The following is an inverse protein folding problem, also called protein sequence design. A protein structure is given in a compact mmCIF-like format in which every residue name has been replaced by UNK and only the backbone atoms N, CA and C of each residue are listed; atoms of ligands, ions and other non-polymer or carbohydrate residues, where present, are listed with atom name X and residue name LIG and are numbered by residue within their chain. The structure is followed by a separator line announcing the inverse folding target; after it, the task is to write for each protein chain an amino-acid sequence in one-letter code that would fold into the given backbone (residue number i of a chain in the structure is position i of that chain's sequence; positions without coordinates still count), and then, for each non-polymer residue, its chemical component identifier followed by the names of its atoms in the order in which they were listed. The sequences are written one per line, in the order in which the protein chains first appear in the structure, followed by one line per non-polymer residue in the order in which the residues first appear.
data_IF_927849394826
#
_entry.id   IF_927849394826
#
_cell.length_a   1.000
_cell.length_b   1.000
_cell.length_c   1.000
_cell.angle_alpha   90.00
_cell.angle_beta   90.00
_cell.angle_gamma   90.00
#
_symmetry.space_group_name_H-M   'P 1'
#
loop_
_entity.id
_entity.type
_entity.pdbx_description
1 polymer ?
#
# COMPACT_ATOMS: atom_id res chain seq x y z
N UNK A 1 -10.43 23.09 53.31
CA UNK A 1 -10.43 22.09 52.35
C UNK A 1 -11.35 21.89 51.31
N UNK A 2 -11.01 21.84 50.18
CA UNK A 2 -12.06 21.27 49.26
C UNK A 2 -12.24 20.26 48.88
N UNK A 3 -13.49 19.51 48.94
CA UNK A 3 -13.90 18.43 48.91
C UNK A 3 -13.80 18.11 47.05
N UNK A 4 -12.83 16.69 46.75
CA UNK A 4 -12.88 16.37 45.56
C UNK A 4 -13.99 15.54 45.09
N UNK A 5 -14.54 16.41 44.20
CA UNK A 5 -15.69 15.15 43.87
C UNK A 5 -14.77 14.16 42.45
N UNK A 6 -15.76 13.09 43.46
CA UNK A 6 -15.30 11.94 42.51
C UNK A 6 -16.43 11.67 41.02
N UNK A 7 -16.38 11.36 39.88
CA UNK A 7 -16.69 11.27 38.85
C UNK A 7 -17.62 10.00 38.53
N UNK A 8 -18.47 10.12 38.14
CA UNK A 8 -19.63 9.10 38.24
C UNK A 8 -19.13 8.04 37.06
N UNK A 9 -19.27 7.02 37.25
CA UNK A 9 -18.91 5.90 35.97
C UNK A 9 -19.59 6.20 34.69
N UNK A 10 -20.27 6.75 34.33
CA UNK A 10 -20.82 7.09 32.89
C UNK A 10 -20.95 8.62 32.32
N UNK A 11 -19.85 9.51 33.06
CA UNK A 11 -19.74 10.87 32.29
C UNK A 11 -18.91 10.52 31.26
N UNK A 12 -19.05 11.43 30.25
CA UNK A 12 -18.51 11.00 28.79
C UNK A 12 -16.99 12.35 29.02
N UNK A 13 -16.01 11.96 29.01
CA UNK A 13 -14.73 13.19 29.60
C UNK A 13 -15.12 13.91 28.06
N UNK A 14 -15.55 14.98 28.64
CA UNK A 14 -15.08 16.39 27.73
C UNK A 14 -14.00 16.84 27.66
N UNK A 15 -13.06 16.13 26.73
CA UNK A 15 -11.93 16.70 26.52
C UNK A 15 -12.08 17.06 24.62
N UNK A 16 -12.15 18.76 24.83
CA UNK A 16 -12.23 19.67 24.09
C UNK A 16 -11.35 19.78 22.99
N UNK A 17 -11.09 19.38 21.52
CA UNK A 17 -10.12 20.01 20.83
C UNK A 17 -8.58 19.87 20.61
N UNK A 18 -9.02 19.50 19.27
CA UNK A 18 -7.69 19.35 18.50
C UNK A 18 -5.58 18.09 18.38
N UNK A 19 -6.36 17.55 17.29
CA UNK A 19 -5.16 17.24 16.75
C UNK A 19 -6.17 15.73 15.19
N UNK A 20 -6.13 16.45 14.49
CA UNK A 20 -6.30 15.47 13.59
C UNK A 20 -5.60 14.50 12.97
N UNK A 21 -5.67 12.87 13.25
CA UNK A 21 -4.92 12.05 13.56
C UNK A 21 -5.33 11.50 11.84
N UNK A 22 -4.95 12.23 11.00
CA UNK A 22 -4.93 11.05 9.79
C UNK A 22 -4.82 9.71 9.72
N UNK A 23 -6.00 9.09 9.23
CA UNK A 23 -5.98 7.75 9.10
C UNK A 23 -4.97 7.38 8.11
N UNK A 24 -3.72 6.77 8.75
CA UNK A 24 -3.00 5.98 7.87
C UNK A 24 -3.25 4.86 8.17
N UNK A 25 -4.01 4.25 7.12
CA UNK A 25 -4.17 2.64 6.68
C UNK A 25 -2.67 2.17 7.55
N UNK A 26 -3.12 1.19 7.44
CA UNK A 26 -1.79 0.05 8.32
C UNK A 26 -1.10 -0.20 7.19
N UNK A 27 -0.22 0.10 6.78
CA UNK A 27 0.73 -0.51 5.42
C UNK A 27 0.75 -1.25 6.37
N UNK A 28 0.44 -2.80 5.79
CA UNK A 28 0.78 -3.97 6.21
C UNK A 28 2.25 -4.87 6.56
N UNK A 29 2.75 -4.14 8.42
CA UNK A 29 3.73 -5.07 8.60
C UNK A 29 4.06 -6.44 8.32
N UNK A 30 4.02 -6.61 6.92
CA UNK A 30 4.77 -8.56 6.72
C UNK A 30 5.98 -8.18 7.91
N UNK A 31 6.09 -8.56 9.01
CA UNK A 31 6.50 -9.32 9.74
C UNK A 31 7.50 -10.50 9.25
N UNK A 32 8.53 -10.42 8.99
CA UNK A 32 9.26 -11.45 9.00
C UNK A 32 10.92 -11.00 9.69
N UNK A 33 11.21 -11.99 10.69
CA UNK A 33 12.02 -11.16 11.86
C UNK A 33 13.58 -11.86 10.98
N UNK A 34 13.90 -11.38 10.82
CA UNK A 34 15.45 -10.59 10.71
C UNK A 34 15.43 -9.36 10.68
N UNK A 35 16.70 -8.73 11.34
CA UNK A 35 17.65 -7.03 11.24
C UNK A 35 17.42 -6.70 9.46
N UNK A 36 16.32 -7.04 8.97
CA UNK A 36 16.20 -6.40 7.02
C UNK A 36 17.14 -5.05 7.70
N UNK A 37 18.08 -4.63 7.07
CA UNK A 37 18.67 -3.60 7.35
C UNK A 37 17.93 -2.22 6.36
N UNK A 38 17.74 -1.24 7.61
CA UNK A 38 16.26 -0.34 6.92
C UNK A 38 16.39 0.50 5.67
N UNK A 39 17.82 1.06 5.41
CA UNK A 39 18.35 0.78 4.10
C UNK A 39 17.21 0.12 2.52
N UNK A 40 17.63 -1.00 2.87
CA UNK A 40 16.84 -2.10 1.64
C UNK A 40 15.20 -2.13 1.77
N UNK A 41 14.76 -1.96 3.37
CA UNK A 41 13.37 -1.73 3.30
C UNK A 41 13.05 -0.72 2.83
N UNK A 42 13.48 0.23 2.92
CA UNK A 42 13.15 1.62 2.41
C UNK A 42 13.39 1.66 1.26
N UNK A 43 14.01 1.06 0.54
CA UNK A 43 14.17 0.66 -0.85
C UNK A 43 13.03 -0.24 -1.62
N UNK A 44 12.77 -1.23 -0.64
CA UNK A 44 11.55 -2.21 -1.11
C UNK A 44 10.07 -0.83 -0.92
N UNK A 45 10.00 -0.60 -0.21
CA UNK A 45 8.91 0.36 0.41
C UNK A 45 8.48 1.43 -0.67
N UNK A 46 9.66 2.21 -1.41
CA UNK A 46 9.38 3.03 -2.51
C UNK A 46 9.19 2.17 -3.72
N UNK A 47 9.95 1.06 -4.28
CA UNK A 47 9.75 0.56 -5.30
C UNK A 47 8.08 -0.06 -5.34
N UNK A 48 7.65 -0.78 -4.35
CA UNK A 48 6.58 -0.98 -3.67
C UNK A 48 5.29 0.08 -3.97
N UNK A 49 5.75 1.41 -3.27
CA UNK A 49 5.01 2.15 -2.96
C UNK A 49 4.84 3.16 -5.07
N UNK A 50 5.92 3.28 -5.90
CA UNK A 50 5.91 3.33 -7.03
C UNK A 50 4.77 2.52 -8.27
N UNK A 51 5.54 1.08 -8.20
CA UNK A 51 4.96 -0.15 -8.98
C UNK A 51 3.01 0.35 -8.75
N UNK A 52 2.73 0.34 -7.19
CA UNK A 52 1.38 0.31 -6.79
C UNK A 52 1.09 1.56 -6.96
N UNK A 53 1.15 2.87 -6.45
CA UNK A 53 1.05 3.98 -6.76
C UNK A 53 0.47 4.82 -8.08
N UNK A 54 2.04 4.80 -8.94
CA UNK A 54 1.32 4.94 -10.37
C UNK A 54 -0.12 4.54 -11.11
N UNK A 55 0.21 2.97 -11.48
CA UNK A 55 -1.45 2.57 -11.09
C UNK A 55 -2.15 3.06 -11.18
N UNK A 56 -2.17 2.98 -9.32
CA UNK A 56 -3.77 3.38 -8.43
C UNK A 56 -4.57 4.40 -8.84
N UNK A 57 -3.07 5.85 -8.71
CA UNK A 57 -3.70 7.50 -9.12
C UNK A 57 -4.30 7.47 -10.85
N UNK A 58 -3.42 6.27 -11.84
CA UNK A 58 -3.68 6.18 -12.66
C UNK A 58 -5.36 6.15 -13.40
N UNK A 59 -5.69 4.43 -12.32
CA UNK A 59 -6.90 4.35 -12.45
C UNK A 59 -8.21 5.17 -11.60
N UNK A 60 -7.92 5.40 -10.59
CA UNK A 60 -8.54 7.03 -10.20
C UNK A 60 -8.89 7.97 -10.91
N UNK A 61 -7.36 8.57 -11.90
CA UNK A 61 -7.22 9.57 -12.65
C UNK A 61 -8.22 9.05 -13.79
N UNK A 62 -8.39 7.52 -14.37
CA UNK A 62 -9.77 7.51 -15.41
C UNK A 62 -10.87 7.42 -15.01
N UNK A 63 -11.51 6.82 -13.51
CA UNK A 63 -12.29 7.20 -13.11
C UNK A 63 -13.32 8.51 -13.06
N UNK A 64 -12.29 9.55 -11.93
CA UNK A 64 -12.60 10.64 -11.96
C UNK A 64 -12.98 11.79 -13.23
N UNK A 65 -12.00 11.28 -14.24
CA UNK A 65 -12.35 12.18 -15.86
C UNK A 65 -13.05 11.31 -16.24
N UNK A 66 -13.36 10.01 -16.71
CA UNK A 66 -14.61 9.77 -17.27
C UNK A 66 -15.94 10.52 -16.34
N UNK A 67 -16.09 10.34 -15.07
CA UNK A 67 -16.86 10.59 -15.16
C UNK A 67 -17.19 12.45 -14.57
N UNK A 68 -16.16 13.13 -14.91
CA UNK A 68 -16.56 14.84 -15.17
C UNK A 68 -16.77 15.23 -17.03
N UNK A 69 -16.22 13.72 -17.77
CA UNK A 69 -16.78 14.07 -18.89
C UNK A 69 -17.87 13.90 -19.58
N UNK A 70 -18.33 12.85 -18.50
CA UNK A 70 -20.26 12.26 -18.30
C UNK A 70 -20.78 13.53 -18.28
N UNK A 71 -20.69 14.02 -16.63
CA UNK A 71 -21.54 14.84 -15.84
C UNK A 71 -21.47 16.83 -16.66
N UNK A 72 -20.58 16.68 -17.66
CA UNK A 72 -20.26 17.74 -18.12
C UNK A 72 -21.04 17.42 -19.69
N UNK A 73 -21.89 16.48 -19.98
CA UNK A 73 -22.34 16.18 -20.99
C UNK A 73 -21.10 16.43 -22.14
N UNK A 74 -20.06 16.90 -22.55
CA UNK A 74 -19.16 16.10 -23.26
C UNK A 74 -18.69 15.13 -24.34
N UNK A 75 -18.96 14.42 -23.59
CA UNK A 75 -19.09 12.91 -24.40
C UNK A 75 -19.79 11.72 -23.27
N UNK A 76 -20.50 11.16 -23.78
CA UNK A 76 -20.91 9.62 -23.31
C UNK A 76 -19.83 8.85 -22.94
N UNK A 77 -19.29 8.56 -22.35
CA UNK A 77 -18.53 7.67 -21.92
C UNK A 77 -19.16 6.26 -21.14
N UNK A 78 -18.91 5.26 -22.21
CA UNK A 78 -19.79 3.87 -21.91
C UNK A 78 -19.43 3.58 -20.40
N UNK A 79 -20.08 3.19 -19.10
CA UNK A 79 -19.46 2.85 -17.94
C UNK A 79 -18.53 1.34 -17.84
N UNK A 80 -18.85 0.74 -18.85
CA UNK A 80 -17.91 -0.55 -19.34
C UNK A 80 -16.52 0.32 -19.54
N UNK A 81 -16.02 0.96 -20.40
CA UNK A 81 -14.60 1.43 -20.44
C UNK A 81 -14.28 2.03 -19.44
N UNK A 82 -15.21 2.89 -18.78
CA UNK A 82 -14.55 3.36 -17.57
C UNK A 82 -14.18 1.87 -16.17
N UNK A 83 -14.56 1.13 -16.55
CA UNK A 83 -14.43 -0.01 -15.48
C UNK A 83 -13.47 -0.53 -15.85
N UNK A 84 -13.24 -0.99 -17.22
CA UNK A 84 -12.50 -1.49 -17.48
C UNK A 84 -11.07 -0.93 -17.68
N UNK A 85 -11.10 0.39 -18.05
CA UNK A 85 -9.49 1.37 -17.68
C UNK A 85 -9.53 1.33 -16.21
N UNK A 86 -10.13 1.63 -15.01
CA UNK A 86 -9.95 2.08 -13.89
C UNK A 86 -9.44 1.20 -13.35
N UNK A 87 -10.30 -0.27 -13.64
CA UNK A 87 -10.43 -1.43 -12.42
C UNK A 87 -8.97 -2.48 -13.23
N UNK A 88 -8.40 -2.36 -14.58
CA UNK A 88 -7.14 -2.49 -14.98
C UNK A 88 -5.97 -1.39 -14.62
N UNK A 89 -5.80 -0.36 -14.48
CA UNK A 89 -4.96 -0.08 -13.35
C UNK A 89 -4.91 -0.21 -12.25
N UNK A 90 -6.07 -0.39 -11.33
CA UNK A 90 -5.92 -1.23 -10.01
C UNK A 90 -5.37 -2.58 -9.72
N UNK A 91 -5.58 -3.64 -11.04
CA UNK A 91 -5.22 -4.67 -11.24
C UNK A 91 -3.64 -4.64 -11.28
N UNK A 92 -3.48 -3.87 -12.50
CA UNK A 92 -1.20 -3.28 -12.37
C UNK A 92 -0.92 -3.13 -11.25
N UNK A 93 -2.28 -2.24 -10.25
CA UNK A 93 -1.72 -1.45 -9.26
C UNK A 93 -0.80 -2.65 -8.26
N UNK A 94 -2.23 -3.75 -7.93
CA UNK A 94 -1.86 -5.03 -6.97
C UNK A 94 -1.11 -5.83 -7.30
N UNK A 95 -1.20 -6.17 -9.01
CA UNK A 95 0.31 -6.71 -9.35
C UNK A 95 1.49 -6.11 -8.79
N UNK A 96 1.49 -4.60 -9.03
CA UNK A 96 2.54 -3.76 -8.65
C UNK A 96 3.11 -4.16 -7.53
N UNK A 97 2.50 -4.31 -6.44
CA UNK A 97 2.85 -5.44 -5.11
C UNK A 97 3.25 -6.02 -5.35
N UNK A 98 3.30 -7.42 -5.59
CA UNK A 98 4.28 -8.37 -5.74
C UNK A 98 5.21 -7.75 -6.76
N UNK A 99 5.33 -7.29 -7.61
CA UNK A 99 7.07 -6.68 -8.42
C UNK A 99 7.25 -6.30 -7.50
N UNK A 100 6.95 -5.12 -6.72
CA UNK A 100 7.64 -4.65 -6.07
C UNK A 100 8.53 -4.77 -4.56
N UNK A 101 8.12 -5.89 -3.87
CA UNK A 101 8.36 -6.67 -3.15
C UNK A 101 10.00 -7.98 -3.88
N UNK A 102 9.03 -8.53 -5.21
CA UNK A 102 10.53 -9.48 -5.99
C UNK A 102 11.64 -8.94 -6.31
N UNK A 103 11.14 -7.38 -7.12
CA UNK A 103 12.30 -6.86 -7.66
C UNK A 103 13.18 -6.06 -6.94
N UNK A 104 12.99 -6.17 -5.54
CA UNK A 104 13.70 -5.24 -4.79
C UNK A 104 15.60 -5.86 -4.37
N UNK A 105 16.34 -5.35 -4.69
CA UNK A 105 17.68 -6.20 -3.88
C UNK A 105 17.30 -6.48 -2.60
N UNK A 106 17.36 -7.37 -1.75
CA UNK A 106 17.23 -7.91 -0.17
C UNK A 106 18.72 -7.60 0.22
N UNK A 107 20.03 -7.67 -0.40
CA UNK A 107 21.30 -7.56 -0.14
C UNK A 107 21.66 -6.04 0.06
N UNK A 108 22.81 -5.54 0.74
CA UNK A 108 23.19 -4.75 0.90
C UNK A 108 23.47 -3.24 -0.49
N UNK A 109 23.82 -4.21 -1.26
CA UNK A 109 24.23 -3.79 -2.76
C UNK A 109 22.27 -3.30 -3.43
N UNK A 110 22.35 -1.61 -3.96
CA UNK A 110 20.99 -1.41 -4.50
C UNK A 110 20.75 -1.82 -5.78
N UNK A 111 21.47 -3.07 -6.52
CA UNK A 111 21.02 -3.39 -8.04
C UNK A 111 20.65 -2.92 -8.66
N UNK A 112 20.32 -3.50 -9.90
CA UNK A 112 19.47 -2.79 -11.11
C UNK A 112 18.05 -1.94 -10.95
N UNK A 113 17.96 -0.61 -11.18
CA UNK A 113 17.09 0.18 -11.31
C UNK A 113 15.70 -0.43 -11.29
N UNK A 114 15.73 -1.46 -12.18
CA UNK A 114 14.35 -2.05 -12.56
C UNK A 114 14.24 -3.25 -11.44
N UNK A 115 15.66 -4.23 -11.41
CA UNK A 115 15.55 -5.07 -10.22
C UNK A 115 15.01 -6.40 -10.51
N UNK A 116 14.96 -6.46 -12.19
CA UNK A 116 14.61 -7.46 -13.14
C UNK A 116 15.75 -9.19 -12.01
N UNK A 117 16.95 -8.97 -12.18
CA UNK A 117 18.01 -9.45 -11.50
C UNK A 117 17.67 -10.48 -10.27
N UNK A 118 16.94 -9.68 -9.71
CA UNK A 118 16.59 -10.69 -8.63
C UNK A 118 15.21 -11.06 -7.92
N UNK A 119 14.17 -11.35 -8.82
CA UNK A 119 13.12 -11.41 -9.25
C UNK A 119 13.24 -12.67 -9.18
N UNK A 120 13.79 -13.61 -10.00
CA UNK A 120 14.23 -15.12 -9.59
C UNK A 120 14.50 -15.37 -8.49
N UNK A 121 15.96 -15.14 -8.05
CA UNK A 121 16.66 -15.55 -6.51
C UNK A 121 15.35 -15.12 -5.41
N UNK A 122 14.67 -14.08 -5.12
CA UNK A 122 14.25 -13.81 -4.31
C UNK A 122 12.99 -14.53 -4.60
N UNK A 123 11.93 -15.03 -5.48
CA UNK A 123 10.74 -16.06 -6.02
C UNK A 123 11.73 -17.42 -5.24
N UNK A 124 12.60 -18.04 -5.75
CA UNK A 124 13.00 -19.08 -5.10
C UNK A 124 13.28 -19.30 -3.72
N UNK A 125 14.03 -18.39 -2.70
CA UNK A 125 14.35 -18.18 -1.19
C UNK A 125 12.59 -18.29 -0.90
N UNK A 126 11.64 -17.60 -1.25
CA UNK A 126 10.52 -17.38 -0.73
C UNK A 126 9.58 -19.14 -0.91
N UNK A 127 9.58 -19.54 -1.54
CA UNK A 127 9.34 -21.03 -2.34
C UNK A 127 9.64 -21.81 -1.03
N UNK A 128 11.23 -21.47 -0.97
CA UNK A 128 12.22 -22.40 0.13
C UNK A 128 11.36 -22.08 1.53
N UNK A 129 11.47 -20.93 1.79
CA UNK A 129 10.97 -20.20 3.19
C UNK A 129 9.35 -20.80 3.28
N UNK A 130 8.85 -20.96 2.44
CA UNK A 130 7.17 -21.45 2.46
C UNK A 130 7.31 -23.01 2.87
N UNK A 131 8.10 -23.57 2.01
CA UNK A 131 7.95 -25.46 2.80
C UNK A 131 8.82 -25.74 3.81
N UNK A 132 9.85 -24.83 4.21
CA UNK A 132 9.96 -24.77 5.53
C UNK A 132 9.25 -24.57 6.43
N UNK A 133 8.27 -23.64 6.29
CA UNK A 133 7.15 -23.37 7.41
C UNK A 133 6.25 -24.67 7.63
N UNK A 134 5.56 -25.27 6.08
CA UNK A 134 5.30 -26.59 6.11
C UNK A 134 5.78 -27.84 6.65
N UNK A 135 6.84 -27.68 6.93
CA UNK A 135 7.55 -28.74 7.37
C UNK A 135 7.70 -28.77 9.55
N UNK A 136 7.78 -27.64 9.38
CA UNK A 136 7.69 -27.20 11.42
C UNK A 136 6.02 -27.67 11.60
#
# INVERSE_FOLDING_TARGET
MADRRNSLPFEPSRSAEGTKSKSKRSASKSESSQPIPKAVANRMARRVAIATGIPSIMGMGVFVGSYFLVSRQIMDVPPGITLLGSGGFFLLGLGGLSYGVLSASWEQNPGSLLGFEHIKPNIQRMRESIRAQKQS
#
